data_IF_083590464017
#
_entry.id   IF_083590464017
#
_cell.length_a   1.000
_cell.length_b   1.000
_cell.length_c   1.000
_cell.angle_alpha   90.00
_cell.angle_beta   90.00
_cell.angle_gamma   90.00
#
_symmetry.space_group_name_H-M   'P 1'
#
loop_
_entity.id
_entity.type
_entity.pdbx_description
1 polymer ?
#
# COMPACT_ATOMS: atom_id res chain seq x y z
N UNK A 1 8.79 -10.19 -17.17
CA UNK A 1 8.71 -11.62 -16.61
C UNK A 1 8.76 -11.39 -14.87
N UNK A 2 7.05 -11.72 -14.65
CA UNK A 2 6.56 -12.32 -13.23
C UNK A 2 6.64 -13.90 -13.15
N UNK A 3 6.41 -13.78 -11.93
CA UNK A 3 6.82 -14.86 -11.11
C UNK A 3 6.27 -14.67 -9.71
N UNK A 4 4.93 -15.55 -9.75
CA UNK A 4 3.94 -15.22 -8.24
C UNK A 4 4.42 -16.66 -7.44
N UNK A 5 5.06 -16.77 -6.35
CA UNK A 5 5.37 -17.76 -5.47
C UNK A 5 4.19 -17.00 -4.04
N UNK A 6 2.79 -18.36 -3.99
CA UNK A 6 1.99 -17.80 -3.44
C UNK A 6 2.90 -18.05 -1.63
N UNK A 7 3.63 -19.20 -1.22
CA UNK A 7 4.03 -19.45 0.28
C UNK A 7 4.79 -18.13 0.67
N UNK A 8 5.91 -17.72 -0.29
CA UNK A 8 6.64 -16.82 -0.35
C UNK A 8 5.65 -15.39 -0.12
N UNK A 9 4.86 -14.88 -0.99
CA UNK A 9 3.94 -13.33 -0.89
C UNK A 9 3.13 -13.77 0.34
N UNK A 10 2.63 -14.78 0.89
CA UNK A 10 1.44 -14.87 2.10
C UNK A 10 2.58 -14.32 3.33
N UNK A 11 3.81 -15.35 3.23
CA UNK A 11 4.76 -15.06 4.45
C UNK A 11 5.09 -13.64 4.10
N UNK A 12 5.51 -13.17 3.47
CA UNK A 12 5.56 -11.63 3.42
C UNK A 12 4.77 -10.53 4.00
N UNK A 13 3.37 -10.85 3.54
CA UNK A 13 2.32 -10.00 4.18
C UNK A 13 1.90 -10.13 5.31
N UNK A 14 1.94 -11.45 6.06
CA UNK A 14 2.08 -12.17 7.51
C UNK A 14 2.88 -11.55 8.19
N UNK A 15 4.12 -11.19 7.85
CA UNK A 15 5.40 -10.72 8.52
C UNK A 15 4.67 -9.08 8.68
N UNK A 16 4.51 -8.41 7.48
CA UNK A 16 4.76 -7.01 7.43
C UNK A 16 3.36 -6.48 8.72
N UNK A 17 1.86 -7.55 8.74
CA UNK A 17 1.07 -7.01 9.51
C UNK A 17 1.43 -7.29 11.19
N UNK A 18 2.44 -8.52 11.14
CA UNK A 18 3.00 -8.82 12.29
C UNK A 18 3.81 -7.24 13.44
N UNK A 19 4.52 -6.71 12.07
CA UNK A 19 5.38 -5.88 12.40
C UNK A 19 4.51 -4.32 12.45
N UNK A 20 3.70 -4.49 11.97
CA UNK A 20 2.68 -3.38 12.05
C UNK A 20 1.59 -3.48 13.48
N UNK A 21 1.53 -4.22 13.40
CA UNK A 21 0.95 -4.58 15.21
C UNK A 21 1.51 -4.36 16.50
N UNK A 22 2.63 -4.85 16.10
CA UNK A 22 3.98 -4.48 17.32
C UNK A 22 4.06 -2.89 16.95
N UNK A 23 4.41 -2.16 15.98
CA UNK A 23 5.02 -0.80 15.95
C UNK A 23 3.65 0.33 16.45
N UNK A 24 2.61 -0.70 15.99
CA UNK A 24 1.06 0.53 16.54
C UNK A 24 1.18 -0.01 18.38
N UNK A 25 1.35 -0.71 18.84
CA UNK A 25 1.57 -1.10 20.35
C UNK A 25 2.10 -0.68 21.24
N UNK A 26 3.70 -0.10 20.40
CA UNK A 26 4.76 0.99 20.91
C UNK A 26 4.45 1.88 20.42
N UNK A 27 3.64 2.52 19.73
CA UNK A 27 3.11 3.71 19.72
C UNK A 27 1.78 4.09 20.15
N UNK A 28 1.30 3.25 21.05
CA UNK A 28 -0.06 3.77 21.79
C UNK A 28 0.90 3.90 23.15
N UNK A 29 1.74 3.03 23.40
CA UNK A 29 2.43 3.31 24.69
C UNK A 29 3.05 5.00 25.03
N UNK A 30 3.54 5.02 23.88
CA UNK A 30 4.23 6.52 23.69
C UNK A 30 3.02 7.85 23.97
N UNK A 31 2.29 7.31 23.28
CA UNK A 31 0.64 7.82 23.10
C UNK A 31 0.28 8.25 24.46
N UNK A 32 0.14 7.44 25.55
CA UNK A 32 -0.37 7.47 26.54
C UNK A 32 0.51 7.66 27.76
N UNK A 33 1.86 8.21 27.41
CA UNK A 33 2.70 8.84 28.12
C UNK A 33 2.64 10.13 27.54
N UNK A 34 2.87 10.26 26.78
CA UNK A 34 2.64 12.04 26.10
C UNK A 34 1.53 12.39 26.78
N UNK A 35 0.09 11.80 25.96
CA UNK A 35 -1.49 12.29 27.28
C UNK A 35 -1.09 12.65 28.59
N UNK A 36 -0.13 11.92 29.35
CA UNK A 36 -0.48 11.81 30.89
C UNK A 36 0.60 13.26 30.85
N UNK A 37 1.57 13.58 29.99
CA UNK A 37 2.56 14.86 30.38
C UNK A 37 1.77 15.94 29.73
N UNK A 38 0.77 16.30 28.83
CA UNK A 38 0.07 17.13 29.02
C UNK A 38 -1.32 17.52 30.02
N UNK A 39 -1.55 16.31 30.24
CA UNK A 39 -2.28 16.22 31.74
C UNK A 39 -1.92 16.89 32.59
N UNK A 40 -0.48 16.96 33.02
CA UNK A 40 0.48 17.32 34.07
C UNK A 40 0.48 19.17 34.57
N UNK A 41 -0.98 19.39 34.33
CA UNK A 41 -1.12 20.89 34.72
C UNK A 41 -0.74 21.54 35.82
N UNK A 42 -1.05 20.86 36.88
CA UNK A 42 -0.39 20.91 38.19
C UNK A 42 1.00 21.31 38.45
N UNK A 43 1.43 20.16 37.59
CA UNK A 43 3.24 20.08 37.68
C UNK A 43 3.87 20.83 36.88
N UNK A 44 3.51 20.89 35.74
CA UNK A 44 4.22 21.87 34.60
C UNK A 44 3.23 23.28 34.77
N UNK A 45 3.57 23.76 35.95
CA UNK A 45 3.15 25.83 35.52
C UNK A 45 3.96 26.40 35.11
N UNK A 46 3.42 27.33 34.96
CA UNK A 46 4.18 28.99 34.06
C UNK A 46 3.97 28.61 32.74
N UNK A 47 4.83 30.06 32.06
CA UNK A 47 4.93 29.64 30.82
C UNK A 47 5.77 29.03 30.21
N UNK A 48 6.71 28.32 31.17
CA UNK A 48 7.80 27.08 30.29
C UNK A 48 6.68 26.04 30.70
N UNK A 49 5.86 25.61 31.65
CA UNK A 49 5.60 24.48 31.78
C UNK A 49 4.64 24.46 30.94
N UNK A 50 3.96 25.70 30.63
CA UNK A 50 2.68 25.53 29.48
C UNK A 50 3.17 25.57 28.44
N UNK A 51 4.60 25.73 27.66
CA UNK A 51 5.12 25.68 26.85
C UNK A 51 5.51 24.31 26.09
N UNK A 52 6.26 23.49 27.09
CA UNK A 52 6.50 22.27 27.06
C UNK A 52 4.64 21.33 27.04
N UNK A 53 3.91 21.76 27.87
CA UNK A 53 2.40 20.63 27.12
C UNK A 53 1.87 21.29 25.93
N UNK A 54 1.79 22.27 25.77
CA UNK A 54 1.36 22.56 24.04
C UNK A 54 2.37 21.87 22.96
N UNK A 55 3.86 21.84 23.13
CA UNK A 55 4.58 21.46 22.36
C UNK A 55 4.48 19.64 22.24
N UNK A 56 4.49 18.80 23.27
CA UNK A 56 3.72 17.15 22.80
C UNK A 56 2.56 17.12 22.51
N UNK A 57 1.20 18.53 23.22
CA UNK A 57 -0.13 18.32 22.61
C UNK A 57 -0.04 18.62 21.56
N UNK A 58 0.29 19.67 20.65
CA UNK A 58 0.01 20.07 19.09
C UNK A 58 1.08 19.59 18.09
N UNK A 59 2.66 18.80 18.79
CA UNK A 59 3.10 18.38 17.59
C UNK A 59 3.29 16.68 17.51
N UNK A 60 3.07 16.39 18.99
CA UNK A 60 3.45 14.87 19.09
C UNK A 60 2.15 14.01 19.22
N UNK A 61 1.04 14.50 19.60
CA UNK A 61 -0.68 13.65 19.71
C UNK A 61 -0.59 13.71 18.04
N UNK A 62 -1.22 14.79 17.67
CA UNK A 62 -1.14 14.42 15.74
C UNK A 62 -0.89 13.45 15.14
N UNK A 63 0.96 13.79 15.45
CA UNK A 63 1.60 12.36 14.84
C UNK A 63 1.53 10.89 15.02
N UNK A 64 1.24 10.56 16.52
CA UNK A 64 0.94 9.70 17.28
C UNK A 64 -0.43 9.00 16.85
N UNK A 65 -1.74 10.16 16.34
CA UNK A 65 -2.87 9.51 16.43
C UNK A 65 -2.94 9.28 14.83
N UNK A 66 -2.00 10.20 13.72
CA UNK A 66 -1.44 9.65 12.37
C UNK A 66 -1.25 8.75 12.00
N UNK A 67 -0.60 7.81 12.92
CA UNK A 67 0.18 6.76 12.91
C UNK A 67 -0.75 5.28 13.08
N UNK A 68 -1.21 5.78 14.20
CA UNK A 68 -2.46 4.90 13.92
C UNK A 68 -3.78 5.01 13.24
N UNK A 69 -4.24 5.46 12.65
CA UNK A 69 -4.86 5.48 11.39
C UNK A 69 -4.34 4.97 10.19
N UNK A 70 -2.95 5.52 10.05
CA UNK A 70 -1.86 4.73 8.77
C UNK A 70 -1.68 3.36 9.07
N UNK A 71 -1.11 2.74 10.40
CA UNK A 71 -1.11 1.20 10.45
C UNK A 71 -2.27 0.56 10.33
N UNK A 72 -3.72 1.05 10.87
CA UNK A 72 -4.82 0.22 10.55
C UNK A 72 -4.79 -0.12 8.84
N UNK A 73 -5.26 1.71 8.54
CA UNK A 73 -5.32 1.27 7.00
C UNK A 73 -4.26 0.46 5.79
N UNK A 74 -3.11 0.51 6.23
CA UNK A 74 -1.76 -0.41 5.89
C UNK A 74 -2.03 -1.99 5.90
N UNK A 75 -2.48 -2.35 6.75
CA UNK A 75 -3.09 -3.59 7.49
C UNK A 75 -4.54 -3.94 6.94
N UNK A 76 -5.17 -2.94 6.38
CA UNK A 76 -6.41 -3.69 5.69
C UNK A 76 -6.24 -3.63 3.93
N UNK A 77 -5.21 -3.32 3.78
CA UNK A 77 -4.73 -2.64 2.18
C UNK A 77 -3.67 -4.59 2.10
N UNK A 78 -3.03 -4.95 3.31
CA UNK A 78 -2.38 -6.31 3.38
C UNK A 78 -3.73 -7.05 3.71
N UNK A 79 -4.27 -7.25 3.66
CA UNK A 79 -5.71 -8.09 4.04
C UNK A 79 -6.27 -8.46 3.04
N UNK A 80 -6.43 -7.39 2.49
CA UNK A 80 -7.19 -7.20 0.99
C UNK A 80 -6.03 -7.59 -0.02
N UNK A 81 -4.82 -7.97 -0.22
CA UNK A 81 -4.07 -8.09 -0.88
C UNK A 81 -4.05 -9.90 -0.86
N UNK A 82 -4.12 -10.08 0.25
CA UNK A 82 -4.43 -11.68 0.64
C UNK A 82 -5.59 -12.37 0.48
N UNK A 83 -6.56 -11.40 0.36
CA UNK A 83 -7.64 -12.11 -0.06
C UNK A 83 -7.85 -12.26 -1.74
N UNK A 84 -6.95 -10.89 -2.65
CA UNK A 84 -6.63 -11.23 -3.93
C UNK A 84 -5.66 -12.30 -4.24
N UNK A 85 -4.67 -12.53 -3.49
CA UNK A 85 -3.93 -13.68 -3.69
C UNK A 85 -4.56 -15.13 -3.86
N UNK A 86 -5.50 -15.16 -2.48
CA UNK A 86 -5.78 -16.66 -2.58
C UNK A 86 -6.81 -16.41 -3.70
N UNK A 87 -7.88 -15.30 -4.51
CA UNK A 87 -8.59 -15.73 -5.52
C UNK A 87 -7.83 -15.79 -6.90
N UNK A 88 -6.56 -15.15 -6.90
CA UNK A 88 -5.78 -15.54 -8.13
C UNK A 88 -5.50 -17.05 -7.98
N UNK A 89 -4.75 -17.53 -7.11
CA UNK A 89 -3.97 -18.67 -7.07
C UNK A 89 -4.73 -18.95 -5.25
N UNK A 90 -5.75 -20.46 -5.34
CA UNK A 90 -5.38 -20.41 -3.89
C UNK A 90 -4.51 -21.54 -3.30
N UNK A 91 -4.18 -22.11 -4.19
CA UNK A 91 -3.39 -23.50 -3.61
C UNK A 91 -1.91 -22.26 -2.85
N UNK A 92 -1.68 -23.09 -1.37
CA UNK A 92 -1.11 -22.31 -0.49
C UNK A 92 0.67 -22.61 -0.77
N UNK A 93 0.75 -23.74 -2.21
CA UNK A 93 1.68 -24.44 -2.74
C UNK A 93 2.16 -23.31 -4.23
N UNK A 94 1.29 -22.96 -4.11
CA UNK A 94 1.00 -22.68 -5.92
C UNK A 94 2.18 -21.15 -7.05
N UNK A 95 2.39 -21.70 -7.42
CA UNK A 95 3.75 -20.86 -8.48
C UNK A 95 3.22 -20.78 -9.68
N UNK A 96 3.34 -19.57 -10.13
CA UNK A 96 3.49 -19.14 -11.65
C UNK A 96 4.16 -18.45 -12.09
N UNK A 97 4.91 -19.25 -12.95
CA UNK A 97 5.97 -18.52 -14.04
C UNK A 97 5.80 -18.10 -15.10
N UNK A 98 5.94 -16.59 -15.58
CA UNK A 98 5.15 -16.37 -16.73
C UNK A 98 5.62 -17.14 -18.28
N UNK A 99 7.03 -16.65 -17.98
CA UNK A 99 8.04 -17.39 -18.80
C UNK A 99 7.33 -19.40 -19.42
N UNK A 100 6.86 -19.87 -18.49
CA UNK A 100 6.68 -20.97 -18.49
C UNK A 100 5.10 -21.05 -19.18
N UNK A 101 4.86 -20.49 -19.15
CA UNK A 101 3.65 -20.15 -19.49
C UNK A 101 3.11 -19.91 -21.18
N UNK A 102 3.77 -18.91 -21.49
CA UNK A 102 4.45 -18.11 -22.71
C UNK A 102 5.58 -19.07 -23.79
N UNK A 103 6.34 -20.01 -22.70
CA UNK A 103 7.47 -20.27 -23.85
C UNK A 103 6.85 -22.47 -23.50
N UNK A 104 7.63 -22.77 -22.53
CA UNK A 104 7.34 -24.34 -22.67
C UNK A 104 6.00 -24.83 -23.18
N UNK A 105 4.77 -24.01 -21.96
CA UNK A 105 3.47 -24.48 -21.89
C UNK A 105 3.28 -24.75 -23.84
N UNK A 106 3.20 -22.91 -23.98
CA UNK A 106 2.92 -23.09 -25.31
C UNK A 106 3.10 -24.08 -26.45
N UNK A 107 4.57 -24.29 -26.11
CA UNK A 107 5.30 -24.58 -27.35
C UNK A 107 4.84 -26.42 -27.22
N UNK A 108 4.60 -27.21 -25.76
CA UNK A 108 4.13 -28.28 -25.76
C UNK A 108 2.79 -28.38 -25.87
N UNK A 109 1.73 -27.21 -25.47
CA UNK A 109 0.51 -27.82 -26.10
C UNK A 109 0.39 -27.69 -28.20
N UNK A 110 1.03 -26.73 -28.57
CA UNK A 110 0.76 -26.95 -30.05
C UNK A 110 1.55 -27.94 -30.74
N UNK A 111 2.73 -29.03 -29.96
CA UNK A 111 3.31 -30.17 -30.11
C UNK A 111 2.78 -31.36 -30.57
N UNK A 112 1.31 -31.40 -28.73
CA UNK A 112 0.17 -32.00 -28.91
C UNK A 112 -0.56 -32.17 -29.55
N UNK A 113 -1.01 -30.66 -30.07
CA UNK A 113 -2.24 -30.84 -31.00
C UNK A 113 -2.12 -31.28 -32.33
N UNK A 114 -0.73 -30.62 -32.85
CA UNK A 114 0.04 -31.33 -34.24
C UNK A 114 0.49 -32.85 -34.16
N UNK A 115 0.86 -33.30 -33.03
CA UNK A 115 1.19 -34.78 -33.62
C UNK A 115 0.11 -35.81 -33.10
N UNK A 116 -1.09 -35.04 -32.66
CA UNK A 116 -2.83 -36.17 -32.38
C UNK A 116 -3.17 -36.25 -34.00
N UNK A 117 -3.16 -34.82 -34.45
CA UNK A 117 -3.80 -34.56 -35.63
C UNK A 117 -2.86 -35.62 -36.64
N UNK A 118 -1.57 -35.64 -36.47
CA UNK A 118 -1.04 -35.98 -37.32
C UNK A 118 -1.25 -37.93 -37.52
N UNK A 119 -1.12 -38.23 -36.07
CA UNK A 119 -1.01 -39.75 -35.84
C UNK A 119 -2.73 -40.26 -36.04
N UNK A 120 -3.64 -39.53 -36.13
CA UNK A 120 -5.34 -39.79 -36.46
C UNK A 120 -5.05 -39.82 -37.66
N UNK A 121 -4.68 -39.11 -38.42
CA UNK A 121 -4.88 -39.07 -40.15
C UNK A 121 -4.17 -39.92 -40.41
N UNK A 122 -2.75 -40.18 -40.25
CA UNK A 122 -1.98 -41.33 -40.37
C UNK A 122 -2.81 -43.19 -40.22
N UNK A 123 -3.15 -42.85 -38.80
CA UNK A 123 -4.27 -44.26 -38.72
C UNK A 123 -5.11 -44.22 -39.23
N UNK A 124 -5.98 -43.61 -39.76
CA UNK A 124 -7.28 -43.35 -40.75
C UNK A 124 -6.81 -43.60 -42.03
N UNK A 125 -6.03 -42.86 -42.31
CA UNK A 125 -5.35 -43.51 -43.84
C UNK A 125 -4.64 -44.96 -43.91
N UNK A 126 -4.12 -45.87 -42.69
CA UNK A 126 -3.77 -47.42 -42.74
C UNK A 126 -5.58 -47.84 -42.50
N UNK A 127 -6.16 -47.72 -41.84
CA UNK A 127 -8.02 -47.77 -42.42
C UNK A 127 -8.20 -47.75 -43.52
N UNK A 128 -7.92 -47.17 -44.13
CA UNK A 128 -8.63 -47.04 -45.53
C UNK A 128 -8.39 -48.05 -45.87
N UNK A 129 -7.29 -47.93 -46.30
CA UNK A 129 -6.10 -48.97 -47.23
C UNK A 129 -6.87 -50.62 -46.51
N UNK A 130 -7.41 -50.83 -45.50
CA UNK A 130 -8.02 -52.06 -45.67
C UNK A 130 -9.63 -52.11 -45.32
N UNK A 131 -10.37 -51.38 -46.10
CA UNK A 131 -11.56 -50.80 -45.89
C UNK A 131 -12.15 -52.16 -46.79
N UNK A 132 -11.87 -52.75 -47.49
CA UNK A 132 -11.91 -53.77 -48.18
C UNK A 132 -12.38 -55.01 -47.40
N UNK A 133 -11.73 -55.17 -46.61
CA UNK A 133 -11.42 -56.32 -46.02
C UNK A 133 -12.59 -56.19 -44.76
N UNK A 134 -12.83 -54.78 -44.02
CA UNK A 134 -13.18 -54.85 -42.87
C UNK A 134 -13.55 -53.65 -42.73
N UNK A 135 -14.92 -53.04 -42.46
CA UNK A 135 -15.19 -51.76 -42.42
C UNK A 135 -14.74 -50.99 -41.03
N UNK A 136 -14.01 -50.10 -40.81
CA UNK A 136 -13.24 -49.88 -39.46
C UNK A 136 -13.91 -48.91 -39.48
N UNK A 137 -14.28 -47.99 -38.25
CA UNK A 137 -14.90 -46.02 -37.99
C UNK A 137 -13.15 -45.23 -37.62
N UNK A 138 -13.52 -44.65 -38.56
CA UNK A 138 -12.04 -43.24 -38.66
C UNK A 138 -12.24 -42.69 -36.89
N UNK A 139 -10.89 -42.85 -36.61
CA UNK A 139 -10.31 -41.90 -35.04
C UNK A 139 -11.14 -40.56 -35.38
N UNK A 140 -11.43 -40.24 -34.04
CA UNK A 140 -11.22 -38.43 -34.14
C UNK A 140 -10.94 -38.07 -32.83
N UNK A 141 -10.05 -36.92 -33.16
CA UNK A 141 -9.15 -36.07 -32.50
C UNK A 141 -9.80 -34.70 -31.87
N UNK A 142 -11.06 -34.83 -32.32
CA UNK A 142 -11.85 -33.65 -31.84
C UNK A 142 -11.29 -32.80 -30.37
N UNK A 143 -11.65 -33.54 -29.65
CA UNK A 143 -11.31 -33.76 -28.32
C UNK A 143 -9.96 -33.15 -27.58
N UNK A 144 -9.20 -34.06 -28.13
CA UNK A 144 -8.13 -33.47 -27.78
C UNK A 144 -7.74 -31.87 -28.24
N UNK A 145 -8.10 -31.77 -29.43
CA UNK A 145 -8.14 -30.14 -29.97
C UNK A 145 -8.34 -29.68 -29.67
N UNK A 146 -9.97 -29.61 -28.96
CA UNK A 146 -10.58 -28.78 -28.16
C UNK A 146 -9.89 -28.50 -27.00
N UNK A 147 -8.78 -29.64 -26.07
CA UNK A 147 -8.60 -29.58 -25.07
C UNK A 147 -7.34 -28.91 -25.11
N UNK A 148 -6.48 -28.36 -26.15
CA UNK A 148 -5.21 -27.78 -26.59
C UNK A 148 -5.46 -26.53 -26.49
N UNK A 149 -6.76 -26.11 -27.49
CA UNK A 149 -7.18 -24.46 -27.28
C UNK A 149 -7.65 -23.66 -26.40
N UNK A 150 -8.38 -24.79 -25.37
CA UNK A 150 -9.32 -24.31 -23.88
C UNK A 150 -7.84 -24.10 -23.20
N UNK A 151 -7.04 -25.22 -22.93
CA UNK A 151 -5.12 -24.87 -21.99
C UNK A 151 -4.50 -24.00 -22.67
N UNK A 152 -4.74 -23.16 -24.13
CA UNK A 152 -4.03 -22.35 -24.84
C UNK A 152 -5.17 -20.96 -24.09
N UNK A 153 -6.31 -21.05 -24.13
CA UNK A 153 -6.84 -20.05 -23.39
C UNK A 153 -7.09 -19.48 -22.11
N UNK A 154 -6.51 -20.69 -21.08
CA UNK A 154 -6.63 -20.42 -19.77
C UNK A 154 -5.32 -20.33 -19.13
N UNK A 155 -4.14 -20.75 -20.03
CA UNK A 155 -2.90 -19.98 -20.06
C UNK A 155 -3.09 -18.38 -20.33
N UNK A 156 -3.59 -17.85 -21.30
CA UNK A 156 -3.77 -16.64 -21.70
C UNK A 156 -4.34 -15.83 -20.46
N UNK A 157 -5.69 -16.35 -20.21
CA UNK A 157 -6.07 -15.88 -18.89
C UNK A 157 -5.14 -15.82 -17.53
N UNK A 158 -4.75 -16.66 -17.49
CA UNK A 158 -3.71 -16.76 -16.40
C UNK A 158 -2.57 -15.79 -16.41
N UNK A 159 -2.05 -15.66 -17.42
CA UNK A 159 -0.99 -14.54 -17.59
C UNK A 159 -1.72 -13.19 -17.52
N UNK A 160 -3.14 -13.01 -18.04
CA UNK A 160 -3.48 -11.75 -18.03
C UNK A 160 -4.19 -11.68 -16.58
N UNK A 161 -4.70 -12.45 -15.62
CA UNK A 161 -5.05 -12.61 -14.14
C UNK A 161 -3.68 -12.47 -13.27
N UNK A 162 -2.45 -12.73 -13.92
CA UNK A 162 -1.00 -13.08 -13.26
C UNK A 162 -0.63 -10.64 -13.25
N UNK A 163 -0.76 -10.36 -15.02
CA UNK A 163 -0.78 -9.14 -15.35
C UNK A 163 -1.92 -8.07 -14.01
N UNK A 164 -2.88 -8.25 -14.23
CA UNK A 164 -4.03 -7.10 -13.46
C UNK A 164 -3.73 -7.62 -11.81
N UNK A 165 -3.30 -8.45 -11.50
CA UNK A 165 -2.76 -8.84 -9.66
C UNK A 165 -1.77 -7.79 -9.72
N UNK A 166 -0.71 -7.94 -9.71
CA UNK A 166 0.48 -7.10 -9.92
C UNK A 166 0.23 -5.57 -9.92
N UNK A 167 -0.74 -5.13 -11.07
CA UNK A 167 -0.87 -3.96 -11.22
C UNK A 167 -1.88 -3.23 -10.31
N UNK A 168 -2.82 -3.74 -9.68
CA UNK A 168 -3.83 -3.88 -8.54
C UNK A 168 -2.93 -3.69 -7.49
N UNK A 169 -2.26 -4.66 -6.63
CA UNK A 169 -2.03 -4.68 -5.40
C UNK A 169 -0.71 -3.76 -5.55
N UNK A 170 0.10 -3.14 -6.63
CA UNK A 170 1.25 -2.57 -6.10
C UNK A 170 0.31 -0.95 -6.49
N UNK A 171 -0.79 -0.80 -6.97
CA UNK A 171 -1.47 0.73 -7.30
C UNK A 171 -2.29 0.66 -5.61
N UNK A 172 -2.55 -0.34 -4.96
CA UNK A 172 -3.24 -0.05 -3.81
C UNK A 172 -2.21 0.85 -2.68
N UNK A 173 -0.72 0.27 -2.97
CA UNK A 173 -0.06 0.93 -2.05
C UNK A 173 0.69 2.07 -1.85
N UNK A 174 0.08 2.72 -3.34
CA UNK A 174 0.35 4.47 -3.79
C UNK A 174 -0.23 5.36 -2.31
N UNK A 175 -1.13 5.25 -1.36
CA UNK A 175 -1.90 5.87 -0.17
C UNK A 175 -1.48 5.55 0.66
N UNK A 176 -0.50 4.19 0.87
CA UNK A 176 0.58 4.53 2.26
C UNK A 176 1.35 4.69 1.88
N UNK A 177 2.51 5.06 0.70
CA UNK A 177 3.60 5.81 0.20
C UNK A 177 2.88 6.97 0.50
N UNK A 178 1.63 7.43 0.59
CA UNK A 178 1.98 9.45 0.46
C UNK A 178 1.53 9.23 1.89
N UNK A 179 0.59 8.55 2.54
CA UNK A 179 0.98 8.64 3.92
C UNK A 179 2.64 8.61 5.03
N UNK A 180 3.43 7.77 4.02
CA UNK A 180 4.53 8.07 4.79
C UNK A 180 5.40 9.02 4.82
N UNK A 181 5.27 9.52 3.18
CA UNK A 181 5.58 11.25 3.18
C UNK A 181 4.98 12.17 3.63
N UNK A 182 3.88 11.79 4.03
CA UNK A 182 3.03 12.83 5.12
C UNK A 182 3.48 12.94 6.42
N UNK A 183 4.06 11.71 7.50
CA UNK A 183 4.70 11.37 8.54
C UNK A 183 5.98 12.05 8.35
N UNK A 184 7.00 11.96 7.69
CA UNK A 184 7.98 12.57 7.09
C UNK A 184 8.32 13.77 6.82
N UNK A 185 7.44 14.24 6.59
CA UNK A 185 7.08 15.94 6.23
C UNK A 185 7.10 16.77 7.76
N UNK A 186 5.96 16.19 8.70
CA UNK A 186 5.74 16.30 9.92
C UNK A 186 7.15 16.09 10.90
N UNK A 187 7.99 14.94 10.56
CA UNK A 187 8.84 14.85 11.39
C UNK A 187 10.29 16.02 10.90
N UNK A 188 9.91 16.05 9.56
CA UNK A 188 10.94 16.94 9.07
C UNK A 188 10.50 18.82 9.42
N UNK A 189 9.49 19.09 9.45
CA UNK A 189 9.10 20.44 10.35
C UNK A 189 9.12 20.44 11.77
N UNK A 190 9.11 19.45 12.64
CA UNK A 190 9.21 19.53 13.74
C UNK A 190 11.18 19.07 14.45
N UNK A 191 11.84 18.37 12.99
CA UNK A 191 13.57 18.91 13.45
C UNK A 191 13.74 20.35 13.11
N UNK A 192 12.81 20.87 11.99
CA UNK A 192 13.25 21.87 11.47
C UNK A 192 13.30 23.09 12.85
N UNK A 193 11.95 23.45 13.76
CA UNK A 193 12.00 23.97 14.84
C UNK A 193 13.35 23.86 15.73
N UNK A 194 13.26 22.64 16.25
CA UNK A 194 14.68 22.53 16.88
C UNK A 194 16.27 23.20 16.34
N UNK A 195 16.37 23.16 15.13
CA UNK A 195 17.41 23.43 14.08
C UNK A 195 17.58 25.15 13.97
N UNK A 196 15.87 26.03 14.28
CA UNK A 196 15.70 27.39 14.37
C UNK A 196 16.16 27.40 15.65
N UNK A 197 16.64 26.51 16.83
CA UNK A 197 16.73 26.61 17.93
C UNK A 197 15.35 27.55 19.31
N UNK A 198 14.66 26.25 18.67
CA UNK A 198 13.09 26.83 19.52
C UNK A 198 13.07 25.23 20.65
N UNK A 199 13.36 25.82 21.61
CA UNK A 199 13.27 24.27 22.32
C UNK A 199 12.05 24.38 23.19
N UNK A 200 11.33 23.38 23.72
CA UNK A 200 9.93 22.82 24.14
C UNK A 200 9.60 24.03 25.14
N UNK A 201 10.55 24.33 25.89
CA UNK A 201 9.98 25.83 26.97
C UNK A 201 10.05 26.89 26.39
N UNK A 202 9.69 26.88 25.08
CA UNK A 202 9.70 28.08 24.15
C UNK A 202 9.34 28.33 23.36
N UNK A 203 8.47 26.94 23.17
CA UNK A 203 7.46 26.57 22.24
C UNK A 203 6.63 27.74 22.32
N UNK A 204 5.87 27.78 20.70
CA UNK A 204 4.72 28.56 20.36
C UNK A 204 3.84 28.19 19.38
N UNK A 205 3.06 27.88 20.10
CA UNK A 205 1.62 27.24 19.54
C UNK A 205 1.05 27.72 18.06
N UNK A 206 0.71 28.85 18.22
CA UNK A 206 0.75 29.78 16.86
C UNK A 206 1.56 29.31 15.53
N UNK A 207 2.83 29.51 16.28
CA UNK A 207 4.14 29.49 14.70
C UNK A 207 3.87 28.24 14.04
N UNK A 208 3.95 27.12 15.22
CA UNK A 208 3.52 25.77 14.64
C UNK A 208 2.14 25.57 13.96
N UNK A 209 1.24 26.15 14.21
CA UNK A 209 0.28 25.95 13.56
C UNK A 209 0.06 26.45 12.15
N UNK A 210 0.56 27.88 11.78
CA UNK A 210 1.11 28.45 10.85
C UNK A 210 1.95 27.50 9.32
N UNK A 211 3.10 27.15 10.51
CA UNK A 211 4.14 26.52 9.43
C UNK A 211 2.97 24.94 8.72
N UNK A 212 2.49 23.76 10.00
CA UNK A 212 1.37 22.78 9.61
C UNK A 212 0.35 23.18 9.15
N UNK A 213 -0.37 24.36 8.94
CA UNK A 213 -1.79 24.43 8.57
C UNK A 213 -1.49 23.69 7.02
N UNK A 214 -0.85 23.60 6.01
CA UNK A 214 -1.08 22.72 5.07
C UNK A 214 -0.43 21.59 4.80
N UNK A 215 -0.39 20.99 6.41
CA UNK A 215 0.36 19.71 6.35
C UNK A 215 -0.78 18.35 6.15
N UNK A 216 -0.22 17.27 5.83
CA UNK A 216 -1.48 15.93 5.17
C UNK A 216 -1.78 15.71 6.69
N UNK A 217 -1.21 15.36 7.62
CA UNK A 217 -1.82 14.94 9.00
C UNK A 217 -2.97 15.86 9.63
N UNK A 218 -2.77 17.50 9.61
CA UNK A 218 -3.84 18.04 9.62
C UNK A 218 -5.06 18.65 8.79
N UNK A 219 -4.44 18.05 7.76
CA UNK A 219 -5.57 18.01 6.69
C UNK A 219 -6.87 16.70 7.09
N UNK A 220 -6.45 15.53 6.99
CA UNK A 220 -6.67 14.17 7.46
C UNK A 220 -7.30 13.84 9.14
N UNK A 221 -6.55 14.51 10.07
CA UNK A 221 -7.14 14.28 11.37
C UNK A 221 -8.07 15.39 12.18
N UNK A 222 -8.08 16.71 11.51
CA UNK A 222 -8.78 18.19 11.58
C UNK A 222 -9.71 18.34 10.36
N UNK A 223 -10.38 17.44 9.66
CA UNK A 223 -11.25 18.09 8.57
C UNK A 223 -12.65 18.98 9.20
N UNK A 224 -12.08 20.13 8.66
CA UNK A 224 -13.39 21.05 8.43
C UNK A 224 -13.90 22.01 9.27
N UNK A 225 -13.08 22.08 10.77
CA UNK A 225 -13.37 23.19 12.09
C UNK A 225 -12.69 24.10 11.61
N UNK A 226 -11.42 24.94 10.75
CA UNK A 226 -10.81 25.78 10.38
C UNK A 226 -10.72 26.61 8.88
N UNK A 227 -11.84 25.77 8.37
CA UNK A 227 -11.78 26.45 6.97
C UNK A 227 -12.39 27.79 7.27
N UNK A 228 -12.38 28.98 7.75
CA UNK A 228 -12.62 30.27 7.66
C UNK A 228 -10.78 31.19 8.18
N UNK A 229 -10.46 31.87 7.18
CA UNK A 229 -9.16 32.39 6.82
C UNK A 229 -9.25 33.78 7.99
N UNK A 230 -10.69 34.26 7.56
CA UNK A 230 -11.05 35.58 8.27
C UNK A 230 -11.44 35.55 9.64
N UNK A 231 -11.61 33.84 9.96
CA UNK A 231 -12.18 34.17 11.63
C UNK A 231 -10.58 33.97 12.48
N UNK A 232 -9.83 33.62 12.11
CA UNK A 232 -8.05 33.24 12.68
C UNK A 232 -7.69 35.10 12.47
N UNK A 233 -7.86 35.70 11.79
CA UNK A 233 -7.42 36.90 11.34
C UNK A 233 -7.70 38.12 12.40
N UNK A 234 -9.21 37.66 13.33
CA UNK A 234 -10.15 38.48 13.89
C UNK A 234 -9.59 38.14 15.53
N UNK A 235 -9.25 36.92 16.05
CA UNK A 235 -8.75 36.84 16.94
C UNK A 235 -7.17 37.51 17.61
N UNK A 236 -6.32 37.15 16.18
CA UNK A 236 -5.02 37.37 16.41
C UNK A 236 -4.52 38.95 16.37
N UNK A 237 -5.72 39.55 16.00
CA UNK A 237 -5.41 40.97 15.72
C UNK A 237 -5.30 41.49 16.98
N UNK A 238 -6.14 41.63 17.80
CA UNK A 238 -6.64 42.03 19.09
C UNK A 238 -5.24 42.58 20.20
N UNK A 239 -4.15 41.44 19.32
CA UNK A 239 -2.62 40.89 20.58
C UNK A 239 -1.46 41.59 20.08
N UNK A 240 -0.74 41.37 19.08
CA UNK A 240 0.37 41.96 18.43
C UNK A 240 0.38 42.20 17.14
N UNK A 241 0.42 43.48 17.27
CA UNK A 241 0.84 44.07 15.48
C UNK A 241 2.39 43.86 15.63
N UNK A 242 2.99 42.71 14.70
CA UNK A 242 3.96 42.57 14.25
C UNK A 242 3.91 43.39 13.15
N UNK A 243 5.41 44.56 13.36
CA UNK A 243 5.58 45.92 12.18
C UNK A 243 6.83 45.05 11.03
N UNK A 244 6.37 45.62 10.01
CA UNK A 244 7.16 45.18 8.91
C UNK A 244 8.38 44.93 9.11
N UNK A 245 9.43 45.73 9.76
CA UNK A 245 11.04 45.11 10.01
C UNK A 245 11.25 43.85 10.13
N UNK A 246 10.39 42.94 10.75
CA UNK A 246 10.61 41.34 10.95
C UNK A 246 11.26 40.57 10.06
N UNK A 247 10.62 41.21 8.51
CA UNK A 247 10.52 40.19 7.74
C UNK A 247 11.72 40.13 7.07
N UNK A 248 12.68 41.28 6.93
CA UNK A 248 14.13 41.78 6.26
C UNK A 248 15.76 41.24 7.07
N UNK A 249 15.68 40.30 7.89
CA UNK A 249 16.68 39.52 8.03
C UNK A 249 16.96 38.09 7.91
N UNK A 250 16.10 37.50 7.30
CA UNK A 250 16.19 36.17 6.31
C UNK A 250 16.77 36.34 4.89
N UNK A 251 16.74 37.68 4.67
CA UNK A 251 18.14 37.62 3.47
C UNK A 251 19.44 38.50 3.48
N UNK A 252 20.14 37.09 4.05
CA UNK A 252 21.46 37.59 3.86
C UNK A 252 22.50 36.64 4.37
#
# INVERSE_FOLDING_TARGET
MKVLDVDLFQEGLQRNITMLDRLSGEMEAIHNAVEGLVQMEEQFKGAGGSAIRSFYQECHLPFLHFFQLFSEQFKQVFQQMEAALHSLEPDSSGYIVEQFLEGELEQGLTLIGHLTDSLTDEANSIMDQVSDIVGLPHLDDSGVQEGVIRSKRKRDDTNSQLYEFDATQTTALHPIEQDLQTMNTWLTDMEGLFQAGVKDITFVPSQWNVLTFRSGIRTELFPKVYLNPWLMEQEQLMGTMITTATFQTLEG
#
